data_IF_687627741518
#
_entry.id   IF_687627741518
#
_cell.length_a   1.000
_cell.length_b   1.000
_cell.length_c   1.000
_cell.angle_alpha   90.00
_cell.angle_beta   90.00
_cell.angle_gamma   90.00
#
_symmetry.space_group_name_H-M   'P 1'
#
loop_
_entity.id
_entity.type
_entity.pdbx_description
1 polymer ?
#
# COMPACT_ATOMS: atom_id res chain seq x y z
N UNK A 1 20.06 -1.70 8.69
CA UNK A 1 19.22 -0.66 8.25
C UNK A 1 17.48 -0.83 9.02
N UNK A 2 17.71 -1.20 10.44
CA UNK A 2 16.42 -1.30 11.18
C UNK A 2 16.24 0.44 10.92
N UNK A 3 16.24 1.50 11.65
CA UNK A 3 15.68 2.96 11.83
C UNK A 3 15.07 2.77 10.35
N UNK A 4 16.04 3.16 9.12
CA UNK A 4 14.93 3.05 8.04
C UNK A 4 13.80 2.08 7.57
N UNK A 5 13.81 1.02 8.10
CA UNK A 5 12.37 0.66 7.97
C UNK A 5 11.36 1.26 9.15
N UNK A 6 11.59 1.35 10.04
CA UNK A 6 10.95 2.35 11.27
C UNK A 6 9.65 3.11 10.33
N UNK A 7 11.04 4.15 9.97
CA UNK A 7 11.00 5.28 9.49
C UNK A 7 9.76 5.01 8.18
N UNK A 8 9.92 4.08 7.63
CA UNK A 8 9.33 3.85 6.20
C UNK A 8 7.99 3.86 6.73
N UNK A 9 7.92 2.33 7.95
CA UNK A 9 6.64 2.30 8.55
C UNK A 9 5.42 3.43 8.86
N UNK A 10 6.31 4.04 9.80
CA UNK A 10 5.56 5.57 10.50
C UNK A 10 5.16 6.39 8.92
N UNK A 11 6.07 6.45 7.95
CA UNK A 11 5.76 7.40 7.11
C UNK A 11 4.45 6.95 6.27
N UNK A 12 4.11 5.53 6.01
CA UNK A 12 3.08 4.65 5.38
C UNK A 12 1.95 4.97 6.07
N UNK A 13 1.90 4.82 7.43
CA UNK A 13 0.88 5.10 8.13
C UNK A 13 0.78 6.38 8.49
N UNK A 14 1.52 7.34 8.36
CA UNK A 14 0.53 9.04 8.16
C UNK A 14 0.18 9.21 7.04
N UNK A 15 0.15 8.44 5.76
CA UNK A 15 -0.40 8.71 4.75
C UNK A 15 -1.53 7.73 4.32
N UNK A 16 -1.98 6.72 5.49
CA UNK A 16 -2.74 5.91 5.23
C UNK A 16 -2.77 4.91 4.12
N UNK A 17 -1.79 4.27 4.12
CA UNK A 17 -0.84 3.47 3.49
C UNK A 17 -0.93 1.71 4.25
N UNK A 18 -0.39 0.94 3.82
CA UNK A 18 -0.82 -0.50 4.35
C UNK A 18 1.16 -0.06 4.66
N UNK A 19 1.85 -0.25 6.53
CA UNK A 19 2.90 -0.17 7.15
C UNK A 19 3.75 -1.51 6.36
N UNK A 20 2.95 -2.64 6.06
CA UNK A 20 3.91 -3.32 5.71
C UNK A 20 4.15 -3.60 4.54
N UNK A 21 3.35 -3.18 3.13
CA UNK A 21 3.79 -3.26 2.01
C UNK A 21 4.03 -2.44 1.13
N UNK A 22 3.38 -0.84 1.79
CA UNK A 22 3.70 0.63 1.36
C UNK A 22 2.36 0.97 0.63
N UNK A 23 1.31 0.01 0.01
CA UNK A 23 0.05 0.19 -0.50
C UNK A 23 -0.70 1.36 -0.25
N UNK A 24 -1.03 1.87 -1.07
CA UNK A 24 -2.06 3.20 -0.23
C UNK A 24 -3.51 2.65 -0.37
N UNK A 25 -4.44 2.58 1.04
CA UNK A 25 -5.36 1.76 1.41
C UNK A 25 -6.89 2.83 0.00
N UNK A 26 -7.92 2.06 -0.31
CA UNK A 26 -8.94 2.57 -0.89
C UNK A 26 -9.19 3.77 -0.93
N UNK A 27 -9.61 3.98 0.11
CA UNK A 27 -9.99 5.37 0.20
C UNK A 27 -8.81 6.87 0.04
N UNK A 28 -7.62 6.72 -0.07
CA UNK A 28 -6.40 7.51 0.14
C UNK A 28 -6.36 7.33 -1.37
N UNK A 29 -6.33 6.52 -2.26
CA UNK A 29 -6.48 5.91 -3.76
C UNK A 29 -7.89 7.27 -4.27
N UNK A 30 -9.06 6.75 -4.20
CA UNK A 30 -10.09 7.72 -4.45
C UNK A 30 -10.04 9.15 -3.85
N UNK A 31 -9.19 9.82 -2.73
CA UNK A 31 -8.71 10.97 -2.52
C UNK A 31 -8.27 11.84 -3.66
N UNK A 32 -6.94 11.10 -3.90
CA UNK A 32 -6.33 11.43 -4.82
C UNK A 32 -6.71 11.23 -6.65
N UNK A 33 -7.86 10.85 -7.04
CA UNK A 33 -8.88 10.86 -7.52
C UNK A 33 -7.84 9.89 -8.86
N UNK A 34 -7.30 8.77 -7.92
CA UNK A 34 -6.86 7.30 -9.31
C UNK A 34 -7.31 6.36 -8.24
N UNK A 35 -8.72 6.02 -7.88
CA UNK A 35 -9.28 4.99 -8.15
C UNK A 35 -9.07 3.88 -8.68
N UNK A 36 -8.56 3.85 -10.09
CA UNK A 36 -8.55 2.86 -11.26
C UNK A 36 -7.63 2.26 -10.89
N UNK A 37 -6.05 2.70 -9.97
CA UNK A 37 -5.36 2.23 -9.74
C UNK A 37 -5.37 0.85 -8.79
N UNK A 38 -6.17 0.73 -8.54
CA UNK A 38 -6.93 -0.55 -7.58
C UNK A 38 -7.38 -2.02 -7.79
N UNK A 39 -7.34 -1.68 -9.69
CA UNK A 39 -7.85 -3.07 -10.39
C UNK A 39 -5.85 -3.16 -10.74
N UNK A 40 -4.88 -2.32 -10.74
CA UNK A 40 -3.53 -3.05 -11.25
C UNK A 40 -2.34 -3.47 -9.95
N UNK A 41 -3.14 -3.35 -8.65
CA UNK A 41 -2.02 -3.70 -7.68
C UNK A 41 -2.42 -5.05 -7.30
N UNK A 42 -1.30 -5.69 -7.70
CA UNK A 42 -1.41 -7.20 -7.43
C UNK A 42 -2.09 -7.54 -6.52
N UNK A 43 -2.84 -9.03 -6.21
CA UNK A 43 -3.09 -8.85 -5.41
C UNK A 43 -2.20 -10.45 -4.36
N UNK A 44 -1.83 -10.24 -3.05
CA UNK A 44 -1.08 -10.96 -2.86
C UNK A 44 -1.67 -12.63 -2.90
N UNK A 45 -3.09 -12.87 -3.15
CA UNK A 45 -3.73 -14.24 -3.69
C UNK A 45 -3.84 -14.62 -4.57
N UNK A 46 -3.06 -13.92 -5.84
CA UNK A 46 -2.76 -14.81 -7.07
C UNK A 46 -1.62 -15.17 -7.44
N UNK A 47 -0.57 -15.27 -6.44
CA UNK A 47 0.41 -16.23 -6.88
C UNK A 47 -0.02 -17.74 -6.15
N UNK A 48 -1.07 -18.50 -6.21
CA UNK A 48 -1.56 -19.63 -5.81
C UNK A 48 -2.53 -19.90 -6.62
N UNK A 49 -2.66 -20.00 -8.08
CA UNK A 49 -3.06 -20.84 -9.07
C UNK A 49 -2.89 -21.13 -9.70
N UNK A 50 -2.34 -22.78 -9.91
CA UNK A 50 -1.67 -23.81 -10.53
C UNK A 50 -1.18 -23.12 -11.77
#
# INVERSE_FOLDING_TARGET
>A
PEKLQEAKRTYYRMMCWDESTGVPSRGKLEELGISWVAEHIPSRLSSFSA
#
